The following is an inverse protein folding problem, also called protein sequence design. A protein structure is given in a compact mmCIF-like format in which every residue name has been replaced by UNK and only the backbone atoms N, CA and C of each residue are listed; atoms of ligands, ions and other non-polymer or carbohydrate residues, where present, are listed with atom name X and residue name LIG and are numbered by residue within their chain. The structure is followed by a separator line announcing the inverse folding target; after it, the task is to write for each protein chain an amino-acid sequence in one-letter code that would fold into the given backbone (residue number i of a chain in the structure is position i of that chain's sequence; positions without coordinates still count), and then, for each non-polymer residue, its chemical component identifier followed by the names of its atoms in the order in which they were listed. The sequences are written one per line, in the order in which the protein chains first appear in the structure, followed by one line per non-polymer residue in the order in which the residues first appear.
data_IF_722410614491
#
_entry.id   IF_722410614491
#
_cell.length_a   1.000
_cell.length_b   1.000
_cell.length_c   1.000
_cell.angle_alpha   90.00
_cell.angle_beta   90.00
_cell.angle_gamma   90.00
#
_symmetry.space_group_name_H-M   'P 1'
#
loop_
_entity.id
_entity.type
_entity.pdbx_description
1 polymer ?
#
# COMPACT_ATOMS: atom_id res chain seq x y z
N UNK A 1 0.73 -15.41 13.76
CA UNK A 1 1.54 -16.29 15.01
C UNK A 1 1.28 -17.13 15.45
N UNK A 2 -0.21 -17.91 15.83
CA UNK A 2 -0.20 -18.82 16.40
C UNK A 2 0.16 -20.40 15.04
N UNK A 3 -0.78 -19.85 14.21
CA UNK A 3 -0.36 -21.22 12.81
C UNK A 3 1.12 -21.42 12.44
N UNK A 4 2.01 -20.07 12.62
CA UNK A 4 3.18 -20.01 12.55
C UNK A 4 3.89 -21.02 14.05
N UNK A 5 3.44 -20.59 15.06
CA UNK A 5 4.20 -21.26 16.51
C UNK A 5 3.91 -22.85 16.36
N UNK A 6 2.45 -23.47 16.11
CA UNK A 6 2.03 -24.35 15.70
C UNK A 6 2.75 -25.14 14.62
N UNK A 7 3.36 -24.29 14.09
CA UNK A 7 4.33 -25.30 12.49
C UNK A 7 2.97 -26.09 11.98
N UNK A 8 1.81 -25.08 11.56
CA UNK A 8 0.43 -25.36 10.95
C UNK A 8 1.10 -24.53 9.66
N UNK A 9 1.94 -24.98 8.74
CA UNK A 9 2.21 -23.96 7.35
C UNK A 9 1.31 -24.41 6.07
N UNK A 10 0.09 -25.04 6.44
CA UNK A 10 -0.65 -25.58 5.11
C UNK A 10 -1.70 -24.67 5.30
N UNK A 11 -1.95 -24.28 7.00
CA UNK A 11 -3.22 -23.93 6.83
C UNK A 11 -2.99 -21.72 6.86
N UNK A 12 -1.46 -21.64 7.54
CA UNK A 12 -1.00 -20.88 7.02
C UNK A 12 -0.93 -19.69 5.34
N UNK A 13 -0.27 -20.87 4.92
CA UNK A 13 -0.22 -20.77 3.51
C UNK A 13 -1.97 -20.24 2.62
N UNK A 14 -2.66 -21.25 3.28
CA UNK A 14 -4.18 -20.86 2.54
C UNK A 14 -4.26 -19.99 2.80
N UNK A 15 -4.45 -19.12 4.24
CA UNK A 15 -4.65 -18.17 4.94
C UNK A 15 -3.95 -16.93 4.17
N UNK A 16 -2.85 -17.00 4.14
CA UNK A 16 -2.03 -15.89 2.95
C UNK A 16 -2.69 -15.61 1.77
N UNK A 17 -3.08 -16.92 1.27
CA UNK A 17 -3.12 -16.86 -0.37
C UNK A 17 -4.51 -16.14 -0.38
N UNK A 18 -5.87 -16.79 0.36
CA UNK A 18 -6.68 -15.89 0.64
C UNK A 18 -7.02 -14.63 0.81
N UNK A 19 -5.70 -14.30 1.32
CA UNK A 19 -5.76 -12.71 1.82
C UNK A 19 -5.17 -12.19 0.39
N UNK A 20 -4.41 -12.72 -0.11
CA UNK A 20 -3.40 -12.13 -1.30
C UNK A 20 -5.05 -12.01 -2.60
N UNK A 21 -5.65 -13.26 -2.67
CA UNK A 21 -6.97 -13.29 -3.75
C UNK A 21 -7.58 -12.53 -3.54
N UNK A 22 -8.36 -12.01 -2.06
CA UNK A 22 -9.13 -10.82 -1.66
C UNK A 22 -8.33 -9.39 -2.06
N UNK A 23 -7.80 -9.25 -2.35
CA UNK A 23 -6.31 -7.64 -2.35
C UNK A 23 -6.37 -7.96 -3.86
N UNK A 24 -6.47 -8.49 -5.06
CA UNK A 24 -6.17 -8.74 -6.03
C UNK A 24 -7.92 -8.84 -6.73
N UNK A 25 -8.82 -9.34 -5.92
CA UNK A 25 -9.88 -9.40 -6.51
C UNK A 25 -10.84 -7.79 -6.10
N UNK A 26 -10.05 -7.21 -5.15
CA UNK A 26 -10.13 -5.76 -5.14
C UNK A 26 -9.52 -4.69 -6.44
N UNK A 27 -8.35 -4.97 -6.74
CA UNK A 27 -7.68 -4.54 -7.88
C UNK A 27 -8.24 -4.90 -9.04
N UNK A 28 -8.81 -5.60 -9.41
CA UNK A 28 -9.49 -5.86 -10.59
C UNK A 28 -11.02 -6.56 -10.42
N UNK A 29 -11.45 -5.67 -9.72
CA UNK A 29 -12.85 -5.75 -9.64
C UNK A 29 -13.51 -5.42 -10.99
N UNK A 30 -14.22 -6.04 -11.47
CA UNK A 30 -15.42 -5.06 -12.92
C UNK A 30 -16.42 -4.47 -12.87
N UNK A 31 -16.76 -3.71 -10.94
CA UNK A 31 -17.35 -2.92 -10.63
C UNK A 31 -16.12 -1.94 -9.47
N UNK A 32 -16.56 -0.81 -9.51
CA UNK A 32 -15.55 0.21 -9.01
C UNK A 32 -15.82 0.09 -7.37
N UNK A 33 -14.42 -0.12 -6.48
CA UNK A 33 -14.65 0.23 -5.47
C UNK A 33 -13.78 1.18 -4.82
N UNK A 34 -14.34 2.16 -3.52
CA UNK A 34 -13.95 3.04 -3.08
C UNK A 34 -13.72 2.69 -1.46
N UNK A 35 -12.57 2.51 -1.24
CA UNK A 35 -12.32 2.59 0.18
C UNK A 35 -12.39 3.89 1.49
N UNK A 36 -13.10 3.46 1.72
CA UNK A 36 -13.44 5.11 3.39
C UNK A 36 -12.76 4.83 4.41
N UNK A 37 -11.35 4.74 4.60
CA UNK A 37 -10.59 4.70 6.01
C UNK A 37 -10.58 5.62 7.43
N UNK A 38 -10.32 5.38 8.03
CA UNK A 38 -10.20 6.60 9.10
C UNK A 38 -9.74 5.60 10.37
N UNK A 39 -8.40 6.68 11.19
CA UNK A 39 -8.06 5.97 12.59
C UNK A 39 -6.96 5.40 12.06
N UNK A 40 -6.70 3.98 12.76
CA UNK A 40 -5.46 3.00 12.67
C UNK A 40 -6.01 2.24 11.48
N UNK A 41 -5.02 2.50 10.26
CA UNK A 41 -5.72 1.31 9.16
C UNK A 41 -4.09 1.09 8.54
N UNK A 42 -3.65 -0.50 9.77
CA UNK A 42 -2.15 -0.68 9.63
C UNK A 42 -2.71 -2.14 8.81
N UNK A 43 -1.16 -2.46 8.38
CA UNK A 43 -0.97 -3.75 7.92
C UNK A 43 -1.85 -3.88 6.83
N UNK A 44 -2.84 -4.82 7.03
CA UNK A 44 -3.57 -5.76 5.61
C UNK A 44 -5.07 -4.97 5.73
N UNK A 45 -4.88 -3.62 6.55
CA UNK A 45 -6.43 -2.57 6.25
C UNK A 45 -5.75 -1.92 5.81
N UNK A 46 -4.28 -1.15 4.98
CA UNK A 46 -3.50 -0.64 4.77
C UNK A 46 -3.52 -1.02 3.30
N UNK A 47 -2.76 -2.42 3.44
CA UNK A 47 -3.12 -3.22 1.90
C UNK A 47 -4.32 -2.92 1.23
N UNK A 48 -5.56 -3.11 1.75
CA UNK A 48 -7.20 -3.24 1.26
C UNK A 48 -6.84 -2.17 0.83
N UNK A 49 -6.99 -0.91 1.42
CA UNK A 49 -7.18 0.69 0.83
C UNK A 49 -6.11 0.84 -0.43
N UNK A 50 -5.11 0.56 -0.42
CA UNK A 50 -3.93 0.69 -1.60
C UNK A 50 -4.48 -0.39 -2.65
N UNK A 51 -4.82 -1.41 -2.60
CA UNK A 51 -5.77 -2.14 -3.79
C UNK A 51 -7.23 -1.47 -4.50
N UNK A 52 -8.00 -0.67 -3.56
CA UNK A 52 -8.68 0.12 -4.45
C UNK A 52 -8.64 1.00 -4.90
N UNK A 53 -10.04 1.20 -6.08
CA UNK A 53 -9.70 1.99 -7.04
C UNK A 53 -9.38 3.19 -6.97
N UNK A 54 -10.32 3.82 -5.74
CA UNK A 54 -10.36 4.92 -4.92
C UNK A 54 -10.21 4.73 -3.59
N UNK A 55 -9.11 5.77 -2.87
CA UNK A 55 -9.75 6.20 -1.13
C UNK A 55 -10.16 7.22 -0.91
N UNK A 56 -11.15 7.29 -0.26
CA UNK A 56 -11.79 8.65 0.19
C UNK A 56 -11.66 8.45 1.98
N UNK A 57 -10.19 8.82 2.09
CA UNK A 57 -9.52 9.00 4.22
C UNK A 57 -10.36 10.07 4.50
N UNK A 58 -10.31 9.83 5.80
CA UNK A 58 -10.61 11.03 6.73
C UNK A 58 -9.42 11.00 7.47
N UNK A 59 -9.23 13.15 7.31
CA UNK A 59 -8.06 13.43 7.73
C UNK A 59 -7.46 12.65 8.74
N UNK A 60 -7.77 12.38 9.79
CA UNK A 60 -7.32 11.30 11.30
C UNK A 60 -7.51 10.04 10.63
N UNK A 61 -6.58 10.20 9.66
CA UNK A 61 -6.43 8.31 8.62
C UNK A 61 -4.90 8.27 8.99
N UNK A 62 -4.54 7.21 10.03
CA UNK A 62 -3.19 6.83 10.45
C UNK A 62 -2.93 5.23 9.34
N UNK A 63 -2.12 5.41 8.72
CA UNK A 63 -1.78 3.94 7.70
C UNK A 63 0.24 3.67 7.66
N UNK A 64 -0.12 2.41 7.43
CA UNK A 64 1.26 2.25 7.49
C UNK A 64 1.11 0.77 7.32
N UNK A 65 2.42 0.25 6.49
CA UNK A 65 2.79 -1.28 6.30
C UNK A 65 3.52 -1.93 7.71
N UNK A 66 3.42 -1.88 8.29
CA UNK A 66 3.85 -2.29 9.71
C UNK A 66 4.28 -3.70 10.10
N UNK A 67 3.81 -4.46 9.14
CA UNK A 67 4.56 -6.36 9.27
C UNK A 67 5.85 -6.09 9.00
N UNK A 68 6.45 -5.66 9.30
CA UNK A 68 8.16 -5.70 9.55
C UNK A 68 8.60 -5.43 10.78
N UNK A 69 7.42 -4.66 11.61
CA UNK A 69 7.92 -3.88 12.60
C UNK A 69 7.35 -5.21 13.52
N UNK A 70 6.84 -6.29 13.31
CA UNK A 70 6.42 -7.66 14.17
C UNK A 70 7.15 -8.91 13.62
N UNK A 71 8.35 -8.37 12.69
CA UNK A 71 8.79 -9.43 11.90
C UNK A 71 8.55 -10.70 10.66
N UNK A 72 7.53 -9.53 10.03
CA UNK A 72 6.50 -9.88 8.82
C UNK A 72 6.80 -9.12 7.78
N UNK A 73 6.38 -9.17 5.99
CA UNK A 73 6.35 -8.52 5.48
C UNK A 73 4.76 -8.18 4.82
N UNK A 74 4.67 -7.47 4.47
CA UNK A 74 3.48 -6.80 3.46
C UNK A 74 2.46 -8.52 2.71
N UNK A 75 2.40 -8.87 3.59
CA UNK A 75 1.86 -10.54 2.70
C UNK A 75 0.89 -10.25 1.33
N UNK A 76 -0.25 -9.12 2.16
CA UNK A 76 -1.39 -9.24 0.80
C UNK A 76 -1.52 -8.56 -0.10
N UNK A 77 0.00 -8.30 -0.27
CA UNK A 77 0.35 -7.48 -1.62
C UNK A 77 0.99 -5.81 -1.58
N UNK A 78 0.86 -5.18 -0.64
CA UNK A 78 1.22 -3.93 -0.19
C UNK A 78 2.72 -3.31 -0.40
N UNK A 79 3.49 -4.48 -0.32
CA UNK A 79 5.23 -4.68 -1.15
C UNK A 79 4.70 -3.93 -2.99
N UNK A 80 4.00 -4.84 -3.34
CA UNK A 80 3.95 -5.21 -4.80
C UNK A 80 2.93 -4.00 -5.32
N UNK A 81 2.22 -3.01 -4.53
CA UNK A 81 1.59 -1.69 -4.66
C UNK A 81 2.58 -0.40 -4.21
N UNK A 82 3.85 -0.55 -3.49
CA UNK A 82 4.91 0.43 -3.42
C UNK A 82 5.44 0.31 -4.51
N UNK A 83 5.68 -1.05 -5.21
CA UNK A 83 6.53 -1.27 -6.60
C UNK A 83 5.78 -0.62 -7.50
N UNK A 84 4.47 -0.53 -7.47
CA UNK A 84 3.78 -0.04 -8.62
C UNK A 84 3.94 1.20 -8.44
N UNK A 85 3.99 2.20 -7.73
CA UNK A 85 3.37 3.42 -7.11
C UNK A 85 5.07 4.50 -7.64
N UNK A 86 5.94 3.60 -6.80
CA UNK A 86 7.54 3.57 -7.43
C UNK A 86 7.33 3.83 -8.49
N UNK A 87 7.38 2.50 -9.60
CA UNK A 87 7.07 3.12 -10.90
C UNK A 87 6.36 4.50 -11.58
N UNK A 88 5.08 4.36 -10.85
CA UNK A 88 4.00 5.92 -11.38
C UNK A 88 5.01 6.95 -11.05
N UNK A 89 4.70 6.94 -10.18
CA UNK A 89 6.27 8.26 -9.68
C UNK A 89 7.30 8.94 -10.38
N UNK A 90 8.36 7.96 -11.34
CA UNK A 90 8.91 7.99 -11.73
C UNK A 90 8.91 8.96 -13.32
N UNK A 91 9.70 10.29 -13.20
CA UNK A 91 9.71 11.03 -14.01
C UNK A 91 10.99 10.67 -14.84
N UNK A 92 11.20 11.27 -16.04
CA UNK A 92 12.27 11.85 -16.91
C UNK A 92 13.33 12.70 -16.53
N UNK A 93 14.32 11.70 -15.58
CA UNK A 93 15.85 12.64 -14.89
C UNK A 93 15.68 12.69 -13.31
N UNK A 94 14.40 11.77 -13.06
CA UNK A 94 14.56 11.81 -11.51
C UNK A 94 16.09 11.14 -11.04
N UNK A 95 15.86 11.32 -9.94
CA UNK A 95 17.13 10.40 -8.78
C UNK A 95 16.58 8.97 -8.53
N UNK A 96 16.29 8.17 -9.19
CA UNK A 96 15.50 6.77 -8.93
C UNK A 96 16.00 6.06 -7.40
N UNK A 97 17.13 6.17 -7.44
CA UNK A 97 17.53 5.63 -5.81
C UNK A 97 17.35 6.33 -5.10
N UNK A 98 17.10 7.45 -5.21
CA UNK A 98 16.50 8.22 -3.94
C UNK A 98 14.79 8.26 -3.34
N UNK A 99 14.27 7.76 -4.55
CA UNK A 99 12.65 7.88 -4.34
C UNK A 99 12.26 6.00 -3.92
N UNK A 100 13.07 5.18 -4.35
CA UNK A 100 13.40 3.70 -3.99
C UNK A 100 13.72 3.67 -2.60
N UNK A 101 14.50 4.14 -2.14
CA UNK A 101 15.54 4.49 -0.67
C UNK A 101 14.26 4.84 0.01
N UNK A 102 13.38 6.22 -0.31
CA UNK A 102 11.89 6.46 0.68
C UNK A 102 10.97 5.21 0.92
N UNK A 103 10.40 4.65 -0.44
CA UNK A 103 9.55 3.69 0.05
C UNK A 103 10.23 2.27 0.16
N UNK A 104 11.17 2.21 0.35
CA UNK A 104 11.84 0.99 0.98
C UNK A 104 12.13 1.33 2.35
N UNK A 105 12.44 2.32 2.90
CA UNK A 105 12.24 2.80 4.50
C UNK A 105 11.21 2.82 5.19
N UNK A 106 9.91 3.18 4.32
CA UNK A 106 8.36 3.33 4.42
C UNK A 106 8.48 2.17 5.18
N UNK A 107 8.30 0.49 4.43
CA UNK A 107 8.13 -0.74 4.71
C UNK A 107 9.01 -0.60 5.86
N UNK A 108 10.65 -0.67 5.49
CA UNK A 108 11.79 -1.28 6.76
C UNK A 108 11.48 -0.87 8.10
N UNK A 109 11.28 0.27 8.00
CA UNK A 109 10.74 1.07 9.53
C UNK A 109 9.89 0.71 9.88
N UNK A 110 8.48 -0.04 9.42
CA UNK A 110 6.68 -0.04 9.55
C UNK A 110 6.84 1.56 9.92
N UNK A 111 6.99 2.23 8.97
CA UNK A 111 6.23 3.71 9.22
C UNK A 111 5.04 3.91 9.02
N UNK A 112 4.18 4.43 9.95
CA UNK A 112 3.44 5.02 10.43
C UNK A 112 2.37 6.15 10.10
N UNK A 113 1.87 6.84 9.17
CA UNK A 113 1.60 8.25 8.70
C UNK A 113 0.83 8.52 9.98
N UNK A 114 1.22 10.07 10.55
CA UNK A 114 0.40 11.00 11.56
C UNK A 114 -1.00 11.29 11.09
N UNK A 115 -1.26 11.48 9.77
CA UNK A 115 -2.66 11.80 9.23
C UNK A 115 -2.73 11.07 7.87
N UNK A 116 -3.93 11.59 7.52
CA UNK A 116 -4.26 11.12 5.58
C UNK A 116 -3.24 12.30 5.07
N UNK A 117 -2.71 13.23 5.17
CA UNK A 117 -2.00 14.09 4.29
C UNK A 117 -0.38 13.32 3.86
N UNK A 118 0.22 13.02 5.24
CA UNK A 118 1.32 12.90 5.19
C UNK A 118 1.31 10.95 4.71
N UNK A 119 0.25 10.35 5.09
CA UNK A 119 -0.02 8.78 4.21
C UNK A 119 0.24 9.33 2.59
N UNK A 120 -0.32 10.90 1.90
CA UNK A 120 -0.27 10.93 0.23
C UNK A 120 1.49 11.12 0.13
N UNK A 121 1.99 11.68 1.30
CA UNK A 121 3.60 12.12 0.88
C UNK A 121 4.58 10.74 1.40
N UNK A 122 4.16 9.23 2.03
CA UNK A 122 4.93 8.15 2.09
C UNK A 122 4.22 7.57 0.57
N UNK A 123 3.69 8.09 0.01
CA UNK A 123 2.69 7.09 -1.06
C UNK A 123 1.83 5.86 -0.86
N UNK A 124 1.29 5.69 0.55
CA UNK A 124 0.68 5.11 0.65
C UNK A 124 -1.03 5.73 0.31
N UNK A 125 -1.21 6.89 -0.03
CA UNK A 125 -2.12 7.53 -0.64
C UNK A 125 -1.80 7.99 -2.13
N UNK A 126 -2.52 8.17 -2.83
CA UNK A 126 -2.47 8.57 -3.71
C UNK A 126 -2.64 10.07 -4.39
N UNK A 127 -1.34 10.68 -4.78
CA UNK A 127 -1.80 12.15 -5.27
C UNK A 127 -2.94 12.41 -6.63
N UNK A 128 -3.64 12.97 -6.63
CA UNK A 128 -4.77 13.50 -7.67
C UNK A 128 -5.77 12.61 -8.07
N UNK A 129 -5.29 11.25 -7.12
CA UNK A 129 -6.58 10.09 -7.58
C UNK A 129 -7.23 9.39 -5.93
N UNK A 130 -6.80 9.86 -5.04
CA UNK A 130 -7.52 9.68 -3.19
C UNK A 130 -7.78 10.93 -2.99
N UNK A 131 -8.76 11.05 -1.99
CA UNK A 131 -9.44 12.40 -1.53
C UNK A 131 -9.31 12.21 -0.13
N UNK A 132 -9.25 13.22 0.79
CA UNK A 132 -9.34 13.42 2.13
C UNK A 132 -10.24 14.19 2.37
N UNK A 133 -11.24 13.65 3.48
CA UNK A 133 -12.60 14.34 3.97
C UNK A 133 -11.90 14.30 5.46
N UNK A 134 -12.88 16.07 6.11
CA UNK A 134 -12.44 16.19 7.64
C UNK A 134 -13.74 15.85 8.26
N UNK A 135 -14.92 15.61 7.27
CA UNK A 135 -16.11 15.61 8.04
C UNK A 135 -16.39 13.56 7.83
N UNK A 136 -16.27 13.61 9.37
CA UNK A 136 -16.48 11.97 9.57
C UNK A 136 -18.10 11.72 9.61
N UNK A 137 -18.54 12.48 9.68
CA UNK A 137 -20.10 12.37 9.26
C UNK A 137 -20.49 11.81 7.89
N UNK A 138 -20.00 12.52 7.28
CA UNK A 138 -20.00 12.49 5.78
C UNK A 138 -19.17 11.34 4.90
N UNK A 139 -18.37 11.34 5.37
CA UNK A 139 -16.96 10.26 4.67
C UNK A 139 -18.02 8.66 4.17
N UNK A 140 -18.79 8.69 5.01
CA UNK A 140 -19.24 7.18 4.07
C UNK A 140 -20.28 7.83 2.96
N UNK A 141 -20.83 8.43 2.81
CA UNK A 141 -22.30 9.15 1.75
C UNK A 141 -21.42 9.78 0.60
N UNK A 142 -20.16 10.98 0.65
CA UNK A 142 -18.76 10.90 0.09
C UNK A 142 -18.76 9.49 -0.35
N UNK A 143 -17.94 9.09 -0.01
CA UNK A 143 -17.06 7.39 -0.40
C UNK A 143 -18.22 6.81 -1.41
N UNK A 144 -19.58 6.54 -1.25
CA UNK A 144 -20.46 6.22 -2.20
C UNK A 144 -21.03 6.85 -3.15
N UNK A 145 -21.31 8.36 -2.93
CA UNK A 145 -21.11 9.17 -4.39
C UNK A 145 -19.96 9.48 -5.15
N UNK A 146 -18.70 9.26 -4.88
CA UNK A 146 -17.50 9.12 -5.53
C UNK A 146 -17.35 7.32 -6.16
N UNK A 147 -18.06 6.31 -5.75
CA UNK A 147 -18.23 5.52 -6.49
C UNK A 147 -19.20 5.28 -7.10
N UNK A 148 -20.02 6.21 -7.13
CA UNK A 148 -21.37 6.21 -8.61
C UNK A 148 -20.68 7.13 -9.65
N UNK A 149 -20.16 8.02 -8.88
CA UNK A 149 -19.32 8.81 -10.24
C UNK A 149 -18.35 8.06 -11.30
N UNK A 150 -17.73 7.20 -10.45
CA UNK A 150 -17.17 6.31 -11.18
C UNK A 150 -17.30 5.13 -12.27
N UNK A 151 -18.78 4.96 -11.73
CA UNK A 151 -19.34 4.21 -12.75
C UNK A 151 -20.43 4.68 -13.89
N UNK A 152 -20.83 6.29 -13.26
CA UNK A 152 -21.53 7.11 -14.48
C UNK A 152 -20.45 7.20 -15.17
N UNK A 153 -18.73 7.52 -15.19
CA UNK A 153 -17.91 7.75 -16.11
C UNK A 153 -17.66 6.73 -17.13
N UNK A 154 -17.89 5.60 -16.94
CA UNK A 154 -17.99 4.38 -17.79
C UNK A 154 -16.45 3.53 -17.48
N UNK A 155 -16.79 3.59 -15.70
CA UNK A 155 -15.19 2.72 -15.41
C UNK A 155 -15.25 1.24 -15.87
N UNK A 156 -14.34 1.03 -16.32
CA UNK A 156 -13.63 -0.34 -16.87
C UNK A 156 -12.75 -1.01 -15.71
N UNK A 157 -13.03 -2.66 -15.69
CA UNK A 157 -12.12 -2.88 -15.16
C UNK A 157 -10.51 -2.79 -15.35
N UNK A 158 -9.55 -2.67 -14.31
CA UNK A 158 -8.15 -2.63 -14.84
C UNK A 158 -7.60 -4.10 -15.31
N UNK A 159 -6.94 -3.44 -16.50
CA UNK A 159 -5.48 -4.72 -16.99
C UNK A 159 -4.72 -4.39 -16.17
N UNK A 160 -3.76 -6.01 -16.11
CA UNK A 160 -2.73 -6.24 -15.50
C UNK A 160 -1.39 -5.78 -16.58
N UNK A 161 -1.18 -5.27 -15.17
CA UNK A 161 0.18 -3.81 -15.93
C UNK A 161 1.67 -4.54 -16.10
N UNK A 162 2.28 -4.44 -17.35
CA UNK A 162 3.62 -4.85 -18.01
C UNK A 162 4.31 -3.98 -18.26
N UNK A 163 4.03 -2.52 -17.37
CA UNK A 163 5.32 -1.70 -17.83
C UNK A 163 5.69 -0.95 -16.93
N UNK A 164 5.89 -1.76 -15.56
CA UNK A 164 6.56 -1.47 -14.31
C UNK A 164 7.95 -1.09 -14.40
N UNK A 165 8.67 -0.12 -14.24
CA UNK A 165 9.95 -0.01 -13.69
C UNK A 165 10.19 -0.40 -12.40
N UNK A 166 11.57 -1.01 -12.41
CA UNK A 166 12.18 -1.42 -10.57
C UNK A 166 13.37 -1.22 -11.16
N UNK A 167 14.58 -1.38 -10.38
CA UNK A 167 15.74 -0.72 -10.17
C UNK A 167 16.84 -2.20 -10.57
N UNK A 168 15.68 -3.64 -10.46
CA UNK A 168 16.33 -4.85 -10.77
C UNK A 168 17.72 -5.03 -9.39
N UNK A 169 19.03 -5.25 -9.80
CA UNK A 169 20.04 -5.56 -9.36
C UNK A 169 20.87 -3.96 -8.53
N UNK A 170 20.63 -3.01 -9.15
CA UNK A 170 21.13 -2.04 -9.15
C UNK A 170 20.14 -1.74 -7.50
N UNK A 171 18.36 -1.91 -7.42
CA UNK A 171 17.74 -1.47 -6.35
C UNK A 171 18.50 -2.74 -5.06
N UNK A 172 18.35 -4.31 -5.45
CA UNK A 172 18.89 -5.24 -4.68
C UNK A 172 20.28 -4.48 -3.58
N UNK A 173 21.30 -4.10 -4.94
CA UNK A 173 22.46 -3.55 -4.06
C UNK A 173 22.56 -2.62 -2.90
N UNK A 174 21.62 -1.55 -3.41
CA UNK A 174 21.37 -0.58 -2.70
C UNK A 174 20.74 -0.89 -1.31
N UNK A 175 19.70 -1.95 -1.13
CA UNK A 175 18.97 -2.78 -0.14
C UNK A 175 19.99 -3.37 1.14
N UNK A 176 21.38 -4.06 0.53
CA UNK A 176 22.25 -4.66 0.69
C UNK A 176 23.19 -3.98 1.96
N UNK A 177 23.53 -2.30 1.50
CA UNK A 177 23.95 -1.87 1.93
C UNK A 177 23.24 -0.75 3.20
N UNK A 178 22.45 -0.07 2.77
CA UNK A 178 21.34 -0.30 3.58
C UNK A 178 20.86 -1.00 4.91
N UNK A 179 20.72 -2.29 4.43
CA UNK A 179 20.72 -3.19 5.80
C UNK A 179 21.84 -3.14 6.33
N UNK A 180 22.95 -3.56 6.00
CA UNK A 180 24.46 -3.65 6.55
C UNK A 180 24.51 -2.10 7.54
N UNK A 181 24.49 -1.06 6.95
CA UNK A 181 24.53 -0.05 7.90
C UNK A 181 23.67 0.16 8.57
N UNK A 182 22.38 -0.46 9.22
CA UNK A 182 21.02 -0.36 9.89
C UNK A 182 21.82 -1.71 10.95
N UNK A 183 22.30 -2.52 9.98
CA UNK A 183 22.83 -3.72 11.29
C UNK A 183 24.38 -3.15 12.07
N UNK A 184 25.26 -2.18 11.29
CA UNK A 184 26.31 -1.95 12.34
C UNK A 184 26.26 -0.81 12.85
N UNK A 185 24.95 0.23 13.03
CA UNK A 185 24.59 1.21 14.04
C UNK A 185 23.96 1.01 15.18
N UNK A 186 23.73 -0.39 15.16
CA UNK A 186 23.27 -0.95 16.23
C UNK A 186 24.01 -1.58 17.14
N UNK A 187 25.77 -1.72 17.07
CA UNK A 187 26.17 -2.44 18.18
C UNK A 187 27.45 -0.75 18.59
#
# INVERSE_FOLDING_TARGET
FMMAAEQDYDELNLAVKAFQQTTMRIRYSSIPIVAAPHGMTLGGGCEICMHADKVVAHAETYMGLVEFGVGLIPGGGGTKEMALRFSDELKEGDMRINRFREKFLTIGQAKVSSSAHEAMELGLLRHGVDEIIVSRTHQLSYAKMTCLKLHEKGYTQQNQRKDIHVLGQEGLGIVYVGADSMRSANY
#
